data_IF_847668031440
#
_entry.id   IF_847668031440
#
_cell.length_a   1.000
_cell.length_b   1.000
_cell.length_c   1.000
_cell.angle_alpha   90.00
_cell.angle_beta   90.00
_cell.angle_gamma   90.00
#
_symmetry.space_group_name_H-M   'P 1'
#
loop_
_entity.id
_entity.type
_entity.pdbx_description
1 polymer ?
#
# COMPACT_ATOMS: atom_id res chain seq x y z
N UNK A 1 -7.85 7.41 -18.73
CA UNK A 1 -6.55 8.03 -17.49
C UNK A 1 -6.39 6.62 -16.94
N UNK A 2 -4.65 5.57 -16.64
CA UNK A 2 -4.44 4.24 -17.02
C UNK A 2 -4.10 4.27 -15.11
N UNK A 3 -4.93 3.17 -14.57
CA UNK A 3 -4.88 2.41 -13.24
C UNK A 3 -2.70 2.35 -13.47
N UNK A 4 -2.50 2.82 -12.05
CA UNK A 4 -1.06 2.40 -11.39
C UNK A 4 -1.03 1.80 -10.55
N UNK A 5 0.34 1.41 -9.56
CA UNK A 5 -0.04 0.14 -8.20
C UNK A 5 1.10 0.41 -8.01
N UNK A 6 1.68 0.51 -6.55
CA UNK A 6 2.39 1.12 -5.54
C UNK A 6 2.14 -0.43 -4.38
N UNK A 7 3.61 -0.53 -3.65
CA UNK A 7 3.61 -1.01 -2.86
C UNK A 7 2.72 -0.33 -1.57
N UNK A 8 2.46 -0.85 -0.83
CA UNK A 8 2.62 -0.32 0.88
C UNK A 8 3.02 -1.12 1.45
N UNK A 9 3.46 -0.70 2.11
CA UNK A 9 4.52 -1.72 3.85
C UNK A 9 3.25 -1.10 5.17
N UNK A 10 2.50 -2.26 5.33
CA UNK A 10 2.03 -1.83 6.36
C UNK A 10 2.32 -2.40 8.01
N UNK A 11 2.66 -1.86 9.32
CA UNK A 11 3.11 -2.28 10.48
C UNK A 11 2.61 -1.75 11.58
N UNK A 12 2.72 -3.06 12.17
CA UNK A 12 1.73 -2.79 13.80
C UNK A 12 3.53 -2.05 14.33
N UNK A 13 3.23 -1.20 15.40
CA UNK A 13 4.24 -1.10 16.27
C UNK A 13 3.43 -0.63 17.67
N UNK A 14 4.09 -0.50 18.93
CA UNK A 14 3.41 0.17 20.49
C UNK A 14 3.48 1.41 20.72
N UNK A 15 2.89 2.15 20.90
CA UNK A 15 2.98 3.60 20.91
C UNK A 15 2.90 3.79 22.91
N UNK A 16 2.47 4.73 23.40
CA UNK A 16 2.35 5.27 24.64
C UNK A 16 1.09 4.85 25.15
N UNK A 17 0.03 4.63 23.89
CA UNK A 17 -1.47 4.80 23.70
C UNK A 17 -1.90 3.62 23.48
N UNK A 18 -1.33 2.43 23.40
CA UNK A 18 -1.92 1.32 22.52
C UNK A 18 -1.09 0.84 21.42
N UNK A 19 -1.73 0.10 20.71
CA UNK A 19 -1.25 -0.56 19.33
C UNK A 19 -1.66 0.47 18.46
N UNK A 20 -0.43 1.05 17.15
CA UNK A 20 -0.50 1.77 15.98
C UNK A 20 -0.42 1.06 14.68
N UNK A 21 -0.90 1.54 13.55
CA UNK A 21 -0.55 0.49 12.42
C UNK A 21 0.18 2.22 11.66
N UNK A 22 1.31 1.87 11.25
CA UNK A 22 1.82 2.76 10.04
C UNK A 22 2.03 2.11 8.61
N UNK A 23 2.25 3.34 7.36
CA UNK A 23 2.16 3.28 6.12
C UNK A 23 3.61 3.79 5.68
N UNK A 24 3.99 2.78 4.51
CA UNK A 24 5.06 2.76 4.39
C UNK A 24 4.96 3.12 2.76
N UNK A 25 6.01 3.49 2.17
CA UNK A 25 5.94 3.72 0.46
C UNK A 25 7.42 3.76 -0.32
N UNK A 26 7.66 3.10 -1.06
CA UNK A 26 8.88 4.14 -1.87
C UNK A 26 8.53 4.87 -3.23
N UNK A 27 7.05 4.58 -3.26
CA UNK A 27 5.90 5.46 -3.95
C UNK A 27 6.52 4.99 -5.96
N UNK A 28 6.89 3.69 -5.99
CA UNK A 28 7.35 2.97 -7.55
C UNK A 28 5.93 2.59 -8.14
N UNK A 29 5.72 3.48 -8.69
CA UNK A 29 4.65 3.42 -9.77
C UNK A 29 4.64 1.99 -10.85
N UNK A 30 4.39 1.35 -10.91
CA UNK A 30 3.87 0.01 -12.18
C UNK A 30 2.68 -0.19 -12.79
N UNK A 31 2.46 -0.15 -14.23
CA UNK A 31 1.78 -0.10 -15.07
C UNK A 31 0.35 -1.84 -14.22
N UNK A 32 1.41 -2.81 -14.23
CA UNK A 32 0.78 -3.91 -14.20
C UNK A 32 0.61 -3.92 -12.15
N UNK A 33 -0.20 -4.64 -11.89
CA UNK A 33 -0.59 -5.02 -10.20
C UNK A 33 0.64 -6.39 -9.86
N UNK A 34 0.67 -7.29 -10.68
CA UNK A 34 1.68 -8.77 -11.09
C UNK A 34 3.28 -7.89 -10.65
N UNK A 35 3.54 -6.66 -11.31
CA UNK A 35 5.07 -6.17 -10.90
C UNK A 35 5.34 -5.82 -9.71
N UNK A 36 3.88 -4.72 -9.36
CA UNK A 36 3.92 -4.52 -8.09
C UNK A 36 4.28 -5.43 -6.88
N UNK A 37 3.44 -6.75 -6.94
CA UNK A 37 3.57 -7.93 -6.29
C UNK A 37 4.81 -8.43 -6.35
N UNK A 38 5.16 -8.81 -7.14
CA UNK A 38 6.46 -9.02 -6.70
C UNK A 38 7.51 -8.12 -6.59
N UNK A 39 7.43 -7.03 -6.74
CA UNK A 39 8.37 -5.99 -6.38
C UNK A 39 8.42 -6.06 -4.56
N UNK A 40 6.99 -5.95 -4.37
CA UNK A 40 6.67 -6.12 -2.98
C UNK A 40 7.55 -7.14 -2.31
N UNK A 41 7.21 -8.02 -2.36
CA UNK A 41 8.03 -9.80 -2.44
C UNK A 41 9.49 -9.65 -2.36
N UNK A 42 10.09 -8.85 -3.24
CA UNK A 42 11.67 -8.68 -3.37
C UNK A 42 12.47 -7.11 -2.43
N UNK A 43 11.15 -6.87 -2.04
CA UNK A 43 11.51 -5.76 -0.72
C UNK A 43 11.28 -6.58 0.81
N UNK A 44 10.02 -7.29 0.74
CA UNK A 44 9.74 -7.45 2.24
C UNK A 44 10.04 -8.92 2.43
N UNK A 45 10.79 -9.32 1.45
CA UNK A 45 10.96 -11.36 1.64
C UNK A 45 9.81 -11.76 2.29
N UNK A 46 8.95 -11.42 2.04
CA UNK A 46 7.17 -12.41 2.45
C UNK A 46 5.61 -11.42 1.67
N UNK A 47 4.68 -11.68 2.06
CA UNK A 47 3.45 -11.54 1.38
C UNK A 47 2.73 -10.42 2.41
N UNK A 48 3.72 -10.21 3.19
CA UNK A 48 2.92 -8.99 4.45
C UNK A 48 3.91 -7.58 3.86
N UNK A 49 2.64 -7.12 2.70
CA UNK A 49 2.41 -6.03 1.85
C UNK A 49 1.52 -5.92 1.58
N UNK A 50 0.96 -4.50 0.88
CA UNK A 50 -0.06 -4.25 0.48
C UNK A 50 -0.40 -3.61 -1.08
N UNK A 51 -1.12 -3.78 -1.79
CA UNK A 51 -0.96 -3.13 -3.24
C UNK A 51 -2.05 -1.81 -3.21
N UNK A 52 -1.79 -0.55 -3.41
CA UNK A 52 -1.94 0.37 -3.49
C UNK A 52 -2.98 0.42 -5.09
N UNK A 53 -3.76 0.81 -5.96
CA UNK A 53 -3.78 1.43 -7.17
C UNK A 53 -4.65 3.00 -6.67
N UNK A 54 -3.93 3.52 -7.57
CA UNK A 54 -3.22 4.80 -7.72
C UNK A 54 -4.63 5.31 -8.93
N UNK A 55 -4.72 6.56 -8.89
CA UNK A 55 -5.49 7.03 -10.25
C UNK A 55 -6.10 8.35 -10.02
N UNK A 56 -5.00 9.15 -10.75
CA UNK A 56 -4.94 11.02 -10.79
C UNK A 56 -4.50 11.24 -9.54
N UNK A 57 -3.26 10.81 -9.34
CA UNK A 57 -2.79 11.27 -7.73
C UNK A 57 -3.55 10.77 -6.69
N UNK A 58 -4.41 9.91 -6.80
CA UNK A 58 -5.36 9.70 -5.53
C UNK A 58 -5.32 7.97 -5.32
N UNK A 59 -5.33 7.79 -4.64
CA UNK A 59 -5.23 6.15 -3.81
C UNK A 59 -6.91 5.92 -3.54
N UNK A 60 -7.26 4.84 -4.95
CA UNK A 60 -8.37 4.60 -4.59
C UNK A 60 -8.74 3.05 -4.79
N UNK A 61 -7.45 2.47 -4.37
CA UNK A 61 -8.13 1.09 -3.47
C UNK A 61 -6.80 0.24 -2.66
N UNK A 62 -6.74 -0.69 -1.90
CA UNK A 62 -5.95 -0.89 -0.96
C UNK A 62 -6.30 -2.55 -1.04
N UNK A 63 -5.24 -3.11 -1.59
CA UNK A 63 -5.74 -4.80 -2.05
C UNK A 63 -4.44 -5.21 -1.17
N UNK A 64 -4.38 -6.82 -0.28
CA UNK A 64 -3.68 -7.89 -0.44
C UNK A 64 -3.53 -8.58 -1.54
N UNK A 65 -2.11 -8.26 -1.80
CA UNK A 65 -2.18 -9.28 -3.32
C UNK A 65 -3.22 -8.56 -4.96
N UNK A 66 -4.08 -9.72 -4.91
CA UNK A 66 -5.08 -9.10 -5.72
C UNK A 66 -6.45 -9.69 -5.11
N UNK A 67 -6.69 -9.66 -3.70
CA UNK A 67 -7.97 -9.54 -3.18
C UNK A 67 -8.25 -8.15 -2.26
N UNK A 68 -9.02 -7.71 -2.29
CA UNK A 68 -9.82 -6.22 -1.99
C UNK A 68 -9.67 -6.17 -0.01
N UNK A 69 -9.17 -5.47 0.26
CA UNK A 69 -9.35 -4.79 1.98
C UNK A 69 -9.84 -3.83 2.06
N UNK A 70 -10.83 -4.30 2.43
CA UNK A 70 -11.94 -2.93 2.94
C UNK A 70 -11.92 -2.25 4.87
N UNK A 71 -12.01 -1.45 4.86
CA UNK A 71 -12.11 -0.52 5.93
C UNK A 71 -11.21 -0.17 6.12
N UNK A 72 -10.72 0.32 5.74
CA UNK A 72 -9.22 1.13 5.40
C UNK A 72 -9.65 2.62 5.45
N UNK A 73 -9.00 4.06 5.83
CA UNK A 73 -9.12 5.07 6.06
C UNK A 73 -8.03 5.30 4.40
N UNK A 74 -8.22 4.83 3.39
CA UNK A 74 -7.56 5.41 1.92
C UNK A 74 -7.00 7.29 1.86
N UNK A 75 -7.84 7.44 2.58
CA UNK A 75 -6.67 8.95 2.65
C UNK A 75 -6.10 9.65 3.98
N UNK A 76 -6.10 8.51 5.50
CA UNK A 76 -5.21 8.31 5.82
C UNK A 76 -3.91 7.80 5.43
N UNK A 77 -4.00 6.50 4.29
CA UNK A 77 -2.80 5.77 3.87
C UNK A 77 -1.82 6.31 2.85
N UNK A 78 -2.77 7.54 2.04
CA UNK A 78 -2.23 8.23 1.19
C UNK A 78 -1.41 9.18 1.78
N UNK A 79 -1.84 9.94 2.66
CA UNK A 79 -0.66 10.94 3.75
C UNK A 79 0.26 10.73 4.46
N UNK A 80 -0.17 9.57 4.68
CA UNK A 80 1.36 8.78 5.43
C UNK A 80 2.28 8.87 4.75
N UNK A 81 1.85 7.84 3.26
CA UNK A 81 3.24 7.35 2.16
C UNK A 81 2.86 8.82 1.39
N UNK A 82 3.15 9.94 1.38
CA UNK A 82 3.57 10.98 1.08
C UNK A 82 2.44 10.91 -0.67
N UNK A 83 1.00 10.83 -1.11
CA UNK A 83 0.53 10.75 -2.14
C UNK A 83 -0.45 11.63 -2.51
#
# INVERSE_FOLDING_TARGET
MTDKYIVIIQRAYCSEYGSCISYDSDLKFFVSSIDAINHGIDMCDSDDFNIGTVRNNKLIAFNWMKRPIKGHDLDRVADEIGL
#
